data_IF_196840503682
#
_entry.id   IF_196840503682
#
_cell.length_a   1.000
_cell.length_b   1.000
_cell.length_c   1.000
_cell.angle_alpha   90.00
_cell.angle_beta   90.00
_cell.angle_gamma   90.00
#
_symmetry.space_group_name_H-M   'P 1'
#
loop_
_entity.id
_entity.type
_entity.pdbx_description
1 polymer ?
#
# COMPACT_ATOMS: atom_id res chain seq x y z
N UNK A 1 6.09 -32.16 -5.48
CA UNK A 1 5.17 -32.50 -7.01
C UNK A 1 4.52 -31.21 -7.55
N UNK A 2 3.32 -31.38 -7.47
CA UNK A 2 2.48 -30.10 -8.09
C UNK A 2 1.84 -30.00 -7.05
N UNK A 3 1.73 -30.51 -5.48
CA UNK A 3 1.40 -30.29 -4.24
C UNK A 3 1.99 -29.15 -3.74
N UNK A 4 3.16 -29.12 -4.36
CA UNK A 4 4.33 -28.27 -3.67
C UNK A 4 4.26 -26.97 -4.29
N UNK A 5 3.26 -26.74 -5.26
CA UNK A 5 3.24 -25.11 -5.94
C UNK A 5 2.81 -24.43 -5.05
N UNK A 6 2.83 -22.97 -5.14
CA UNK A 6 2.82 -21.87 -4.31
C UNK A 6 2.33 -21.10 -5.17
N UNK A 7 2.51 -20.52 -5.87
CA UNK A 7 2.14 -19.14 -6.78
C UNK A 7 3.14 -18.83 -8.12
N UNK A 8 2.76 -18.24 -9.07
CA UNK A 8 3.17 -17.54 -10.39
C UNK A 8 3.74 -16.13 -10.37
N UNK A 9 4.75 -15.82 -10.50
CA UNK A 9 5.12 -14.24 -10.19
C UNK A 9 4.93 -13.88 -11.67
N UNK A 10 4.38 -12.62 -12.02
CA UNK A 10 4.26 -12.09 -13.54
C UNK A 10 5.35 -10.75 -13.45
N UNK A 11 6.06 -11.10 -14.29
CA UNK A 11 7.53 -10.31 -14.42
C UNK A 11 7.14 -9.61 -15.63
N UNK A 12 7.20 -8.20 -15.91
CA UNK A 12 7.02 -7.51 -17.11
C UNK A 12 8.33 -7.21 -17.82
N UNK A 13 8.93 -7.81 -18.76
CA UNK A 13 10.41 -8.20 -19.83
C UNK A 13 9.98 -6.76 -20.63
N UNK A 14 8.85 -6.46 -20.91
CA UNK A 14 8.90 -5.16 -22.15
C UNK A 14 7.48 -4.79 -21.58
N UNK A 15 7.72 -3.04 -22.46
CA UNK A 15 6.63 -2.35 -22.93
C UNK A 15 6.63 -3.07 -24.42
N UNK A 16 5.18 -2.25 -25.03
CA UNK A 16 4.79 -2.71 -26.50
C UNK A 16 5.21 -1.39 -27.16
N UNK A 17 6.67 -2.19 -27.67
CA UNK A 17 7.68 -0.60 -28.31
C UNK A 17 7.97 -1.52 -29.92
N UNK A 18 8.38 -0.82 -30.77
CA UNK A 18 9.34 -1.29 -32.11
C UNK A 18 8.12 -1.90 -32.89
N UNK A 19 8.58 -3.13 -33.43
CA UNK A 19 8.31 -3.96 -34.19
C UNK A 19 6.89 -4.91 -33.21
N UNK A 20 6.98 -4.81 -32.40
CA UNK A 20 5.63 -5.11 -31.35
C UNK A 20 4.45 -4.14 -31.66
N UNK A 21 4.66 -3.28 -32.44
CA UNK A 21 3.65 -1.87 -31.93
C UNK A 21 2.21 -2.37 -33.49
N UNK A 22 2.68 -2.56 -34.78
CA UNK A 22 2.09 -2.75 -35.51
C UNK A 22 1.15 -4.03 -35.70
N UNK A 23 1.62 -5.22 -34.69
CA UNK A 23 1.49 -6.73 -34.85
C UNK A 23 0.17 -6.29 -33.69
N UNK A 24 0.38 -5.46 -32.46
CA UNK A 24 -0.54 -5.17 -31.72
C UNK A 24 -1.88 -4.35 -32.12
N UNK A 25 -1.62 -3.07 -32.92
CA UNK A 25 -2.84 -2.50 -33.80
C UNK A 25 -3.36 -3.39 -34.77
N UNK A 26 -2.59 -4.55 -35.37
CA UNK A 26 -3.50 -4.93 -35.92
C UNK A 26 -4.46 -6.45 -35.16
N UNK A 27 -4.16 -6.34 -33.78
CA UNK A 27 -5.12 -7.55 -32.91
C UNK A 27 -4.24 -8.07 -32.36
N UNK A 28 -3.45 -8.19 -32.21
CA UNK A 28 -2.80 -9.70 -31.44
C UNK A 28 -1.97 -9.22 -30.30
N UNK A 29 -2.06 -10.36 -29.14
CA UNK A 29 -1.73 -10.12 -28.32
C UNK A 29 0.06 -10.59 -28.17
N UNK A 30 0.56 -9.37 -28.02
CA UNK A 30 2.10 -9.42 -27.82
C UNK A 30 2.78 -9.80 -26.67
N UNK A 31 3.44 -10.21 -26.36
CA UNK A 31 4.10 -10.83 -25.15
C UNK A 31 4.74 -9.89 -24.42
N UNK A 32 4.85 -9.55 -23.52
CA UNK A 32 5.42 -8.55 -22.65
C UNK A 32 6.07 -8.98 -21.26
N UNK A 33 5.53 -10.22 -20.69
CA UNK A 33 5.59 -10.56 -19.71
C UNK A 33 5.97 -11.97 -19.58
N UNK A 34 7.11 -12.59 -18.91
CA UNK A 34 7.36 -14.03 -18.70
C UNK A 34 7.15 -14.20 -16.73
N UNK A 35 7.53 -15.12 -16.60
CA UNK A 35 6.30 -15.97 -15.33
C UNK A 35 7.82 -16.53 -14.73
N UNK A 36 7.90 -16.38 -13.27
CA UNK A 36 8.77 -17.27 -11.79
C UNK A 36 7.52 -18.42 -11.50
N UNK A 37 7.36 -19.59 -11.75
CA UNK A 37 7.03 -20.67 -10.76
C UNK A 37 7.45 -20.76 -9.74
N UNK A 38 6.67 -20.71 -8.54
CA UNK A 38 7.34 -21.20 -7.13
C UNK A 38 6.78 -22.21 -6.65
N UNK A 39 7.87 -22.96 -5.97
CA UNK A 39 7.45 -24.18 -5.05
C UNK A 39 8.07 -24.14 -3.73
N UNK A 40 7.31 -24.17 -2.79
CA UNK A 40 8.10 -24.85 -1.60
C UNK A 40 8.01 -26.24 -1.07
N UNK A 41 9.36 -26.85 -0.27
CA UNK A 41 9.73 -28.05 0.01
C UNK A 41 8.32 -29.08 0.45
N UNK A 42 7.57 -28.12 1.09
CA UNK A 42 6.41 -29.00 1.68
C UNK A 42 4.88 -28.35 1.15
N UNK A 43 4.85 -27.38 0.31
CA UNK A 43 3.40 -26.62 -0.26
C UNK A 43 3.29 -25.61 0.94
N UNK A 44 3.75 -25.52 1.92
CA UNK A 44 3.48 -24.06 2.68
C UNK A 44 3.48 -23.02 1.51
N UNK A 45 2.79 -21.69 1.61
CA UNK A 45 2.53 -20.46 0.99
C UNK A 45 2.96 -19.43 1.35
N UNK A 46 3.35 -19.47 2.81
CA UNK A 46 4.14 -18.19 3.52
C UNK A 46 5.40 -18.32 3.55
N UNK A 47 5.93 -18.03 2.04
CA UNK A 47 7.04 -18.41 1.44
C UNK A 47 7.99 -16.99 1.41
N UNK A 48 7.39 -15.80 1.24
CA UNK A 48 7.87 -14.25 1.12
C UNK A 48 8.49 -14.11 2.50
N UNK A 49 9.76 -13.58 2.98
CA UNK A 49 10.25 -13.42 3.66
C UNK A 49 10.20 -11.75 4.38
N UNK A 50 10.21 -11.17 3.51
CA UNK A 50 10.18 -9.77 3.16
C UNK A 50 9.50 -9.58 2.15
N UNK A 51 8.33 -8.69 2.48
CA UNK A 51 7.11 -8.35 1.23
C UNK A 51 7.56 -7.47 0.88
N UNK A 52 7.73 -7.38 -0.73
CA UNK A 52 8.03 -5.77 -1.48
C UNK A 52 6.73 -5.16 -1.41
N UNK A 53 7.31 -3.87 -1.42
CA UNK A 53 6.12 -2.45 -1.97
C UNK A 53 6.39 -2.20 -3.01
N UNK A 54 5.15 -1.28 -3.16
CA UNK A 54 5.29 -0.56 -5.00
C UNK A 54 4.92 0.74 -3.89
N UNK A 55 5.15 1.43 -5.01
CA UNK A 55 4.37 3.34 -4.39
C UNK A 55 2.93 3.66 -4.53
N UNK A 56 2.33 3.96 -3.92
CA UNK A 56 0.67 4.12 -3.73
C UNK A 56 0.65 5.57 -3.94
N UNK A 57 0.46 5.86 -5.34
CA UNK A 57 0.40 7.65 -6.05
C UNK A 57 -1.13 8.29 -5.24
N UNK A 58 -1.73 7.46 -4.87
CA UNK A 58 -3.10 8.51 -4.42
C UNK A 58 -3.23 7.73 -2.90
N UNK A 59 -3.85 8.95 -2.41
CA UNK A 59 -4.55 8.60 -1.36
C UNK A 59 -5.62 7.32 -1.00
N UNK A 60 -5.74 6.97 -0.11
CA UNK A 60 -6.94 6.02 0.36
C UNK A 60 -8.02 6.93 1.34
N UNK A 61 -9.26 7.01 0.76
CA UNK A 61 -10.19 8.26 1.51
C UNK A 61 -10.77 7.19 2.74
N UNK A 62 -10.54 6.34 3.07
CA UNK A 62 -11.23 5.34 4.06
C UNK A 62 -10.19 5.99 5.15
N UNK A 63 -9.08 6.49 5.36
CA UNK A 63 -8.07 6.80 6.27
C UNK A 63 -8.59 8.61 6.27
N UNK A 64 -9.89 8.66 7.12
CA UNK A 64 -10.75 9.81 7.05
C UNK A 64 -11.00 10.13 8.62
N UNK A 65 -10.30 9.62 9.24
CA UNK A 65 -10.37 9.89 10.98
C UNK A 65 -8.97 9.72 11.47
N UNK A 66 -8.77 10.70 12.44
CA UNK A 66 -7.78 10.60 13.47
C UNK A 66 -7.78 10.32 14.74
N UNK A 67 -6.75 9.72 15.75
CA UNK A 67 -6.26 9.49 16.95
C UNK A 67 -6.48 10.68 17.69
N UNK A 68 -7.73 11.42 18.93
CA UNK A 68 -7.46 12.42 19.71
C UNK A 68 -6.60 12.46 20.84
N UNK A 69 -6.05 13.13 21.52
CA UNK A 69 -5.39 13.05 22.34
C UNK A 69 -5.87 12.41 23.69
N UNK A 70 -6.81 13.10 24.11
CA UNK A 70 -7.95 13.34 24.94
C UNK A 70 -8.48 11.28 25.09
N UNK A 71 -8.08 10.41 23.84
CA UNK A 71 -8.80 9.10 23.33
C UNK A 71 -9.89 9.05 22.83
N UNK A 72 -10.19 10.47 22.35
CA UNK A 72 -11.51 9.88 21.19
C UNK A 72 -11.25 10.44 19.64
N UNK A 73 -12.23 9.68 19.40
CA UNK A 73 -11.82 9.27 17.25
C UNK A 73 -12.70 11.07 16.28
N UNK A 74 -11.89 11.57 15.88
CA UNK A 74 -12.43 13.02 15.31
C UNK A 74 -12.64 12.18 13.63
N UNK A 75 -12.83 13.61 13.20
CA UNK A 75 -12.81 13.27 11.49
C UNK A 75 -11.50 14.08 11.39
N UNK A 76 -11.06 13.77 10.05
CA UNK A 76 -9.74 14.29 9.49
C UNK A 76 -9.88 15.90 9.32
N UNK A 77 -10.97 16.16 8.52
CA UNK A 77 -11.32 17.39 8.67
C UNK A 77 -11.29 18.18 9.88
N UNK A 78 -11.84 18.10 11.16
CA UNK A 78 -11.72 18.54 12.67
C UNK A 78 -10.07 19.09 12.28
N UNK A 79 -8.99 18.37 11.91
CA UNK A 79 -7.55 18.26 12.39
C UNK A 79 -7.27 19.42 11.45
N UNK A 80 -7.64 19.60 10.32
CA UNK A 80 -7.48 20.09 8.96
C UNK A 80 -8.76 20.02 7.98
N UNK A 81 -9.01 21.16 7.69
CA UNK A 81 -10.00 21.24 6.42
C UNK A 81 -9.68 20.76 4.98
N UNK A 82 -9.17 19.81 4.85
CA UNK A 82 -8.61 19.64 3.27
C UNK A 82 -9.86 19.75 2.16
N UNK A 83 -10.99 19.99 2.56
CA UNK A 83 -11.73 20.27 1.42
C UNK A 83 -11.39 22.18 1.10
N UNK A 84 -11.12 22.70 1.76
CA UNK A 84 -10.63 23.90 1.18
C UNK A 84 -9.32 24.53 2.21
N UNK A 85 -8.29 23.35 1.22
CA UNK A 85 -6.53 23.76 1.98
C UNK A 85 -6.39 25.14 1.65
N UNK A 86 -5.60 26.12 2.49
CA UNK A 86 -5.14 27.30 2.40
C UNK A 86 -4.31 27.62 1.70
N UNK A 87 -3.77 26.79 0.94
CA UNK A 87 -2.51 26.46 -0.36
C UNK A 87 -3.15 27.13 -1.67
N UNK A 88 -5.01 26.59 -1.87
CA UNK A 88 -5.35 26.80 -2.75
C UNK A 88 -6.58 27.76 -2.72
N UNK A 89 -7.13 27.96 -3.81
CA UNK A 89 -8.23 29.14 -4.05
C UNK A 89 -9.59 27.82 -5.43
N UNK A 90 -9.78 27.06 -4.11
CA UNK A 90 -10.60 26.41 -5.02
C UNK A 90 -12.15 26.49 -4.34
N UNK A 91 -12.95 26.50 -5.21
CA UNK A 91 -13.78 26.96 -5.18
C UNK A 91 -15.62 26.05 -5.00
N UNK A 92 -15.00 24.63 -4.55
CA UNK A 92 -15.60 23.73 -4.59
C UNK A 92 -14.80 22.82 -3.64
N UNK A 93 -15.29 21.95 -2.90
CA UNK A 93 -14.97 21.18 -1.79
C UNK A 93 -14.02 20.30 -2.85
N UNK A 94 -12.68 19.58 -2.06
CA UNK A 94 -12.09 18.89 -2.43
C UNK A 94 -12.07 17.79 -1.78
N UNK A 95 -12.41 16.36 -2.44
CA UNK A 95 -11.79 15.08 -2.11
C UNK A 95 -10.70 14.90 -1.23
N UNK A 96 -10.54 13.87 -0.23
CA UNK A 96 -9.55 13.33 0.25
C UNK A 96 -8.41 13.28 -0.59
N UNK A 97 -8.58 12.71 -1.78
CA UNK A 97 -7.82 11.87 -2.78
C UNK A 97 -7.05 13.22 -3.54
N UNK A 98 -7.98 14.36 -3.68
CA UNK A 98 -7.50 15.84 -4.29
C UNK A 98 -6.64 16.68 -3.55
N UNK A 99 -7.35 16.88 -2.29
CA UNK A 99 -6.71 17.28 -1.41
C UNK A 99 -5.00 16.93 -1.58
N UNK A 100 -5.00 15.36 -1.38
CA UNK A 100 -3.52 14.99 -1.08
C UNK A 100 -2.51 15.19 -2.48
N UNK A 101 -3.32 15.03 -3.25
CA UNK A 101 -2.56 15.46 -4.59
C UNK A 101 -2.34 16.84 -5.27
N UNK A 102 -2.99 17.71 -4.51
CA UNK A 102 -3.14 19.25 -4.88
C UNK A 102 -2.16 20.30 -3.85
N UNK A 103 -2.58 19.89 -2.70
CA UNK A 103 -2.67 20.93 -1.67
C UNK A 103 -1.05 20.49 -1.13
N UNK A 104 -0.49 20.81 -0.83
CA UNK A 104 1.09 20.55 -0.42
C UNK A 104 1.24 20.79 1.25
N UNK A 105 0.02 21.97 1.50
CA UNK A 105 0.04 21.90 2.73
C UNK A 105 -0.65 20.82 3.65
N UNK A 106 -1.73 20.20 2.94
CA UNK A 106 -2.01 18.99 3.29
C UNK A 106 -1.53 17.74 3.18
N UNK A 107 -0.93 17.55 2.17
CA UNK A 107 0.69 16.30 1.91
C UNK A 107 1.55 16.49 3.06
N UNK A 108 2.14 17.36 3.47
CA UNK A 108 2.37 17.82 4.66
C UNK A 108 1.51 17.14 6.08
N UNK A 109 0.27 17.98 6.16
CA UNK A 109 -0.15 17.41 7.49
C UNK A 109 -0.41 15.58 7.59
N UNK A 110 -0.28 15.00 6.22
CA UNK A 110 -0.35 13.61 6.41
C UNK A 110 0.72 13.06 6.75
N UNK A 111 1.56 13.71 6.38
CA UNK A 111 2.90 13.18 6.76
C UNK A 111 3.54 13.26 7.96
N UNK A 112 3.32 14.54 9.06
CA UNK A 112 3.60 14.45 10.00
C UNK A 112 2.13 13.81 11.08
N UNK A 113 1.68 13.47 10.92
CA UNK A 113 0.17 12.96 11.51
C UNK A 113 0.02 11.52 11.62
N UNK A 114 0.59 10.98 10.37
CA UNK A 114 0.72 9.21 10.10
C UNK A 114 0.08 8.65 11.11
N UNK A 115 0.97 8.76 12.61
CA UNK A 115 0.66 7.59 13.64
C UNK A 115 -0.54 7.97 14.30
N UNK A 116 -1.28 9.07 13.83
CA UNK A 116 -2.44 9.19 14.19
C UNK A 116 -4.06 8.88 13.25
N UNK A 117 -3.63 9.54 12.22
CA UNK A 117 -4.33 9.11 10.82
C UNK A 117 -4.95 7.46 11.15
N UNK A 118 -6.01 7.52 10.73
CA UNK A 118 -6.84 6.12 11.03
C UNK A 118 -7.70 5.88 10.05
N UNK A 119 -7.94 4.42 9.78
CA UNK A 119 -9.02 4.09 9.19
C UNK A 119 -9.74 2.78 10.16
N UNK A 120 -11.11 3.08 9.71
CA UNK A 120 -11.71 2.01 11.01
C UNK A 120 -12.24 0.34 9.72
N UNK A 121 -11.74 -0.39 10.25
CA UNK A 121 -11.48 -1.96 9.97
C UNK A 121 -12.54 -3.10 10.95
N UNK A 122 -12.73 -4.01 10.19
CA UNK A 122 -13.66 -5.33 10.65
C UNK A 122 -12.27 -5.94 11.52
N UNK A 123 -12.75 -6.46 12.85
CA UNK A 123 -11.82 -7.18 13.86
C UNK A 123 -12.98 -8.05 14.15
N UNK A 124 -12.15 -9.18 14.16
CA UNK A 124 -12.15 -10.71 14.65
C UNK A 124 -11.96 -11.07 15.76
N UNK A 125 -12.77 -11.82 16.59
CA UNK A 125 -11.79 -12.17 18.16
C UNK A 125 -11.75 -11.97 19.30
N UNK A 126 -11.85 -10.50 19.39
CA UNK A 126 -12.06 -9.94 20.38
C UNK A 126 -13.50 -9.82 20.90
N UNK A 127 -13.45 -10.35 22.37
CA UNK A 127 -14.79 -10.04 23.55
C UNK A 127 -14.76 -8.61 23.54
N UNK A 128 -16.07 -8.27 24.13
CA UNK A 128 -16.72 -7.29 24.85
C UNK A 128 -16.28 -7.02 26.19
N UNK A 129 -15.30 -7.72 26.61
CA UNK A 129 -14.49 -8.05 27.81
C UNK A 129 -13.34 -6.52 28.11
N UNK A 130 -13.53 -5.74 27.06
CA UNK A 130 -12.43 -4.62 27.35
C UNK A 130 -14.07 -3.69 27.16
N UNK A 131 -13.61 -2.75 28.36
CA UNK A 131 -14.23 -1.40 28.60
C UNK A 131 -13.72 -0.73 27.28
N UNK A 132 -14.63 -0.63 26.47
CA UNK A 132 -14.45 0.27 24.91
C UNK A 132 -15.88 0.94 24.91
N UNK A 133 -15.93 2.29 24.48
CA UNK A 133 -16.81 3.10 24.33
C UNK A 133 -16.71 3.62 22.89
N UNK A 134 -17.95 3.78 22.10
CA UNK A 134 -18.10 4.00 20.69
C UNK A 134 -17.57 5.41 20.67
N UNK A 135 -16.77 6.33 19.34
CA UNK A 135 -16.63 6.67 19.66
C UNK A 135 -15.05 7.71 20.33
N UNK A 136 -14.35 6.70 21.38
CA UNK A 136 -13.30 6.47 21.82
C UNK A 136 -12.56 5.43 21.10
N UNK A 137 -11.35 5.73 21.53
CA UNK A 137 -10.22 4.61 21.19
C UNK A 137 -9.29 3.97 22.38
N UNK A 138 -8.76 2.60 22.25
CA UNK A 138 -8.19 1.93 23.44
C UNK A 138 -6.66 1.40 22.92
N UNK A 139 -5.80 1.07 22.97
CA UNK A 139 -4.95 0.50 22.46
C UNK A 139 -5.02 -1.04 23.46
N UNK A 140 -4.94 -1.91 23.05
CA UNK A 140 -4.95 -3.44 23.74
C UNK A 140 -3.32 -4.26 22.63
N UNK A 141 -3.51 -5.03 23.94
CA UNK A 141 -2.05 -6.09 23.16
C UNK A 141 -2.64 -7.22 23.10
N UNK A 142 -2.03 -8.32 22.37
CA UNK A 142 -3.06 -9.45 22.16
C UNK A 142 -1.68 -10.59 21.20
N UNK A 143 -1.59 -11.24 21.88
CA UNK A 143 -0.25 -12.42 21.33
C UNK A 143 1.23 -11.81 20.95
N UNK A 144 1.54 -10.58 21.32
CA UNK A 144 2.43 -10.01 21.11
C UNK A 144 2.20 -8.86 20.00
N UNK A 145 1.26 -8.90 19.12
CA UNK A 145 0.65 -7.61 18.63
C UNK A 145 -0.25 -6.60 19.27
N UNK A 146 -0.39 -5.25 18.80
CA UNK A 146 -0.84 -3.87 19.47
C UNK A 146 -1.93 -3.87 18.35
N UNK A 147 -3.11 -3.54 19.03
CA UNK A 147 -4.31 -3.09 18.55
C UNK A 147 -4.86 -1.70 18.92
N UNK A 148 -5.64 -0.47 18.53
CA UNK A 148 -6.20 -0.36 18.22
C UNK A 148 -7.36 -0.27 17.88
N UNK A 149 -8.63 -0.18 19.38
CA UNK A 149 -10.29 -0.72 19.26
C UNK A 149 -10.73 0.50 19.65
N UNK A 150 -11.72 0.68 19.01
CA UNK A 150 -13.30 0.83 19.26
C UNK A 150 -14.31 0.29 19.12
N UNK A 151 -15.81 0.90 19.67
CA UNK A 151 -16.77 0.13 19.01
C UNK A 151 -17.52 1.29 17.80
N UNK A 152 -18.08 0.13 16.75
CA UNK A 152 -18.98 1.33 16.11
C UNK A 152 -20.23 1.48 16.73
N UNK A 153 -21.11 2.40 15.60
CA UNK A 153 -22.48 2.70 15.87
C UNK A 153 -23.53 1.77 16.12
N UNK A 154 -23.05 0.39 16.15
CA UNK A 154 -24.17 -0.86 16.51
C UNK A 154 -23.16 -1.24 17.72
N UNK A 155 -22.06 -1.17 18.80
CA UNK A 155 -21.83 -1.76 19.35
C UNK A 155 -20.68 -2.62 19.38
N UNK A 156 -20.60 -2.95 17.65
CA UNK A 156 -19.74 -3.87 17.20
C UNK A 156 -18.10 -3.29 17.35
N UNK A 157 -17.16 -4.46 17.80
CA UNK A 157 -15.77 -3.98 18.34
C UNK A 157 -14.94 -3.94 16.51
N UNK A 158 -14.64 -2.62 16.31
CA UNK A 158 -14.19 -2.44 15.49
C UNK A 158 -12.53 -2.18 15.86
N UNK A 159 -11.37 -2.24 14.76
CA UNK A 159 -9.94 -1.95 14.41
C UNK A 159 -9.96 -0.73 13.86
N UNK A 160 -8.74 0.64 14.77
CA UNK A 160 -8.17 1.18 14.19
C UNK A 160 -7.51 0.83 13.26
N UNK A 161 -7.00 0.90 12.12
CA UNK A 161 -5.62 0.61 11.00
C UNK A 161 -4.94 1.97 11.32
N UNK A 162 -3.65 2.08 10.86
CA UNK A 162 -3.24 3.66 11.19
C UNK A 162 -2.15 3.44 10.04
N UNK A 163 -1.88 4.89 9.20
CA UNK A 163 -1.63 5.49 8.01
C UNK A 163 -0.30 5.09 8.16
N UNK A 164 0.30 5.32 9.12
CA UNK A 164 1.63 4.98 9.18
C UNK A 164 2.01 3.37 8.84
N UNK A 165 1.66 2.37 9.41
CA UNK A 165 1.87 0.97 8.47
C UNK A 165 1.41 1.08 7.13
N UNK A 166 1.39 1.66 6.29
CA UNK A 166 1.22 2.08 4.54
C UNK A 166 2.32 3.11 4.20
N UNK A 167 3.08 3.81 5.24
CA UNK A 167 3.56 4.40 4.98
C UNK A 167 5.40 4.22 4.76
N UNK A 168 6.46 4.30 3.89
CA UNK A 168 7.80 4.24 3.91
C UNK A 168 8.39 4.18 2.67
N UNK A 169 9.72 3.43 2.42
CA UNK A 169 10.29 2.75 1.15
C UNK A 169 9.98 2.12 0.81
N UNK A 170 10.06 2.16 -0.68
CA UNK A 170 9.07 1.27 -1.67
C UNK A 170 10.47 0.60 -2.42
N UNK A 171 10.10 -0.47 -2.83
CA UNK A 171 11.55 -1.32 -3.46
C UNK A 171 10.93 -1.52 -5.33
N UNK A 172 10.84 -0.25 -5.87
CA UNK A 172 10.91 0.02 -7.01
C UNK A 172 11.99 0.91 -7.62
N UNK A 173 12.21 0.84 -8.49
CA UNK A 173 13.62 1.47 -9.43
C UNK A 173 14.30 2.59 -8.90
N UNK A 174 13.50 3.51 -7.91
CA UNK A 174 13.76 4.99 -7.44
C UNK A 174 13.80 4.83 -5.84
N UNK A 175 13.20 3.92 -5.42
CA UNK A 175 13.50 3.77 -3.59
C UNK A 175 12.38 4.99 -3.48
N UNK A 176 11.42 4.94 -3.64
CA UNK A 176 11.19 6.48 -3.52
C UNK A 176 10.56 5.79 -2.12
N UNK A 177 10.16 7.03 -1.07
CA UNK A 177 9.57 7.00 0.08
C UNK A 177 8.00 7.74 -0.07
N UNK A 178 6.68 7.14 0.40
CA UNK A 178 5.64 7.43 0.56
C UNK A 178 4.42 6.29 1.33
N UNK A 179 3.45 6.44 0.79
CA UNK A 179 2.39 5.72 0.79
C UNK A 179 2.58 4.72 -0.28
N UNK A 180 2.42 3.30 0.51
CA UNK A 180 3.02 1.65 -0.34
C UNK A 180 2.03 0.62 -0.42
N UNK A 181 2.12 0.09 -0.87
CA UNK A 181 1.09 -1.29 -1.10
C UNK A 181 2.47 -2.55 -1.23
N UNK A 182 1.67 -3.76 -0.65
CA UNK A 182 2.54 -4.89 -1.22
C UNK A 182 2.73 -5.18 -2.35
N UNK A 183 3.19 -5.49 -3.14
CA UNK A 183 3.59 -5.72 -4.59
C UNK A 183 2.95 -6.99 -5.15
N UNK A 184 2.44 -7.63 -4.20
CA UNK A 184 1.82 -9.20 -4.99
C UNK A 184 2.35 -9.79 -5.76
N UNK A 185 1.70 -10.34 -6.65
CA UNK A 185 2.77 -11.34 -7.74
C UNK A 185 2.69 -10.55 -9.24
N UNK A 186 2.42 -9.21 -9.40
CA UNK A 186 2.76 -8.35 -10.27
C UNK A 186 3.85 -7.45 -10.00
N UNK A 187 5.65 -7.71 -10.94
CA UNK A 187 6.57 -7.41 -11.01
C UNK A 187 6.45 -6.27 -12.36
N UNK A 188 5.67 -5.14 -12.02
CA UNK A 188 5.20 -4.18 -12.66
C UNK A 188 7.14 -3.21 -12.77
N UNK A 189 7.83 -3.28 -13.95
CA UNK A 189 8.77 -2.54 -14.30
C UNK A 189 10.18 -3.67 -14.65
N UNK A 190 9.95 -4.65 -14.43
CA UNK A 190 10.97 -5.43 -14.52
C UNK A 190 12.32 -5.56 -15.05
N UNK A 191 11.96 -5.28 -16.18
CA UNK A 191 12.65 -4.91 -17.28
C UNK A 191 13.89 -3.60 -17.09
N UNK A 192 13.73 -2.44 -16.21
CA UNK A 192 14.24 -1.40 -15.60
C UNK A 192 15.42 -1.91 -14.84
N UNK A 193 14.83 -2.92 -13.73
CA UNK A 193 15.66 -3.47 -13.07
C UNK A 193 16.79 -4.36 -13.33
N UNK A 194 16.31 -5.07 -14.34
CA UNK A 194 17.35 -6.16 -15.25
C UNK A 194 17.98 -5.82 -15.91
N UNK A 195 17.85 -4.29 -16.91
CA UNK A 195 18.71 -3.13 -17.91
C UNK A 195 19.82 -2.97 -17.53
N UNK A 196 20.28 -3.11 -16.37
CA UNK A 196 21.63 -2.55 -15.59
C UNK A 196 22.45 -3.75 -14.76
N UNK A 197 21.98 -5.33 -14.73
CA UNK A 197 22.10 -6.36 -14.43
C UNK A 197 23.77 -6.50 -15.01
N UNK A 198 24.20 -6.36 -16.04
CA UNK A 198 25.31 -6.84 -16.78
C UNK A 198 25.90 -5.98 -16.63
N UNK A 199 25.79 -4.37 -16.14
CA UNK A 199 26.69 -3.68 -15.25
C UNK A 199 27.25 -3.81 -13.85
N UNK A 200 26.58 -4.68 -13.09
CA UNK A 200 26.48 -5.00 -11.75
C UNK A 200 27.50 -6.34 -11.50
N UNK A 201 28.38 -5.84 -10.43
CA UNK A 201 29.51 -7.39 -10.42
C UNK A 201 31.01 -7.20 -11.59
N UNK A 202 31.61 -7.79 -11.22
CA UNK A 202 32.96 -7.83 -11.85
C UNK A 202 32.76 -9.02 -13.13
N UNK A 203 31.93 -9.60 -13.17
CA UNK A 203 31.94 -10.59 -13.64
C UNK A 203 30.84 -10.61 -15.11
N UNK A 204 31.34 -10.63 -16.06
CA UNK A 204 30.64 -10.17 -17.91
C UNK A 204 29.74 -11.01 -17.94
N UNK A 205 28.42 -10.78 -18.02
CA UNK A 205 27.66 -12.17 -18.72
C UNK A 205 27.48 -12.00 -20.07
N UNK A 206 28.09 -12.85 -20.69
CA UNK A 206 28.02 -13.22 -23.16
C UNK A 206 26.87 -13.51 -23.06
N UNK A 207 25.47 -13.68 -21.99
CA UNK A 207 24.81 -14.26 -22.49
C UNK A 207 23.59 -13.77 -21.61
N UNK A 208 23.90 -12.76 -21.18
CA UNK A 208 22.68 -11.74 -20.89
C UNK A 208 22.25 -11.02 -21.43
N UNK A 209 20.65 -10.79 -21.69
CA UNK A 209 20.15 -9.89 -22.33
C UNK A 209 20.30 -8.92 -21.64
#
# INVERSE_FOLDING_TARGET
GRENFVTTIHCQMSTTQGMKVKAAQDGNIVKNAEYIIVFSKNGHKNIAINPLYDLRSEYDEHYSLYLKNDGAIGQLKELYDYRFPKDLKNTTALSLKEAFKKSNEFAEIVKTHLSKIVRSDKVTGFDLSVELENSKWKEVERNGRKYILTLDKNGKVCQLLRLQDSWGKTDNYNNDEGLRKIRGNWWEGFYLDMGNVGKEGSVDFKNGK
#
